data_IF_546623639313
#
_entry.id   IF_546623639313
#
_cell.length_a   1.000
_cell.length_b   1.000
_cell.length_c   1.000
_cell.angle_alpha   90.00
_cell.angle_beta   90.00
_cell.angle_gamma   90.00
#
_symmetry.space_group_name_H-M   'P 1'
#
loop_
_entity.id
_entity.type
_entity.pdbx_description
1 polymer ?
#
# COMPACT_ATOMS: atom_id res chain seq x y z
N UNK A 1 1.21 -9.96 -51.03
CA UNK A 1 -0.09 -10.67 -50.43
C UNK A 1 0.44 -11.70 -49.63
N UNK A 2 -0.10 -11.80 -48.31
CA UNK A 2 0.02 -12.72 -47.30
C UNK A 2 -0.14 -14.25 -47.58
N UNK A 3 0.09 -15.05 -47.48
CA UNK A 3 -0.59 -16.61 -48.28
C UNK A 3 -1.52 -16.66 -47.31
N UNK A 4 -3.04 -17.35 -47.36
CA UNK A 4 -3.99 -17.52 -46.72
C UNK A 4 -3.28 -18.83 -45.87
N UNK A 5 -3.05 -18.79 -44.64
CA UNK A 5 -3.13 -20.11 -43.58
C UNK A 5 -4.35 -20.58 -43.65
N UNK A 6 -4.17 -21.93 -44.27
CA UNK A 6 -5.43 -22.87 -43.72
C UNK A 6 -5.23 -23.48 -42.60
N UNK A 7 -5.77 -22.56 -41.36
CA UNK A 7 -5.91 -22.65 -39.97
C UNK A 7 -7.15 -24.15 -39.93
N UNK A 8 -6.78 -25.61 -39.04
CA UNK A 8 -7.82 -25.84 -38.59
C UNK A 8 -8.78 -25.25 -37.47
N UNK A 9 -9.83 -26.41 -37.20
CA UNK A 9 -10.98 -25.81 -36.27
C UNK A 9 -10.23 -24.96 -35.08
N UNK A 10 -9.45 -26.11 -34.38
CA UNK A 10 -8.86 -26.19 -33.10
C UNK A 10 -7.80 -24.60 -33.06
N UNK A 11 -6.84 -24.89 -34.24
CA UNK A 11 -5.93 -23.71 -34.18
C UNK A 11 -6.96 -22.06 -34.38
N UNK A 12 -8.01 -22.12 -34.99
CA UNK A 12 -9.54 -20.93 -35.17
C UNK A 12 -9.96 -20.64 -33.20
N UNK A 13 -10.06 -21.85 -32.83
CA UNK A 13 -10.69 -21.69 -31.55
C UNK A 13 -9.68 -21.47 -31.04
N UNK A 14 -8.35 -21.97 -30.64
CA UNK A 14 -6.93 -21.53 -29.61
C UNK A 14 -6.84 -19.67 -30.15
N UNK A 15 -6.82 -19.23 -31.11
CA UNK A 15 -6.33 -17.84 -31.71
C UNK A 15 -7.91 -16.93 -31.24
N UNK A 16 -9.38 -17.85 -31.38
CA UNK A 16 -10.38 -16.71 -30.89
C UNK A 16 -9.89 -16.58 -29.19
N UNK A 17 -10.07 -17.53 -28.63
CA UNK A 17 -9.84 -17.32 -26.84
C UNK A 17 -8.66 -16.39 -26.67
N UNK A 18 -7.73 -16.55 -27.42
CA UNK A 18 -6.41 -15.53 -26.80
C UNK A 18 -6.79 -14.09 -27.43
N UNK A 19 -7.40 -13.76 -28.45
CA UNK A 19 -7.79 -12.31 -28.85
C UNK A 19 -8.97 -11.92 -27.59
N UNK A 20 -9.78 -12.61 -26.92
CA UNK A 20 -10.86 -12.20 -25.92
C UNK A 20 -9.87 -12.24 -24.88
N UNK A 21 -9.05 -12.94 -24.56
CA UNK A 21 -8.64 -12.71 -23.36
C UNK A 21 -7.38 -11.51 -23.31
N UNK A 22 -6.53 -11.29 -24.52
CA UNK A 22 -5.94 -10.20 -24.45
C UNK A 22 -7.14 -8.61 -24.32
N UNK A 23 -8.29 -8.90 -24.80
CA UNK A 23 -8.93 -7.51 -24.90
C UNK A 23 -9.45 -7.75 -23.56
N UNK A 24 -10.26 -8.62 -22.95
CA UNK A 24 -10.65 -8.67 -21.38
C UNK A 24 -9.63 -8.18 -20.90
N UNK A 25 -8.29 -7.99 -20.97
CA UNK A 25 -7.05 -7.51 -20.44
C UNK A 25 -7.10 -5.99 -20.93
N UNK A 26 -6.57 -5.64 -21.80
CA UNK A 26 -6.72 -4.56 -22.34
C UNK A 26 -7.86 -3.36 -21.45
N UNK A 27 -9.21 -4.04 -21.54
CA UNK A 27 -10.27 -2.87 -21.02
C UNK A 27 -9.79 -3.24 -19.22
N UNK A 28 -9.33 -3.70 -18.69
CA UNK A 28 -9.58 -4.16 -17.30
C UNK A 28 -7.96 -3.36 -16.40
N UNK A 29 -7.29 -2.69 -17.27
CA UNK A 29 -5.98 -2.41 -17.08
C UNK A 29 -6.16 -0.61 -17.25
N UNK A 30 -5.15 0.14 -16.62
CA UNK A 30 -4.67 1.48 -16.31
C UNK A 30 -4.15 1.52 -17.70
N UNK A 31 -4.00 3.39 -17.86
CA UNK A 31 -3.39 3.27 -19.13
C UNK A 31 -1.51 3.06 -19.22
N UNK A 32 -1.06 3.05 -17.91
CA UNK A 32 0.05 2.85 -17.66
C UNK A 32 0.13 0.86 -17.87
N UNK A 33 -0.68 0.48 -17.07
CA UNK A 33 -0.24 -1.35 -17.26
C UNK A 33 -0.62 -1.13 -19.70
N UNK A 34 -1.63 -0.67 -19.46
CA UNK A 34 -2.05 -0.93 -21.20
C UNK A 34 -1.22 -0.63 -22.15
N UNK A 35 -0.04 0.47 -21.69
CA UNK A 35 1.29 0.64 -22.74
C UNK A 35 2.73 -0.72 -21.92
N UNK A 36 2.33 -1.44 -20.81
CA UNK A 36 3.25 -1.89 -20.88
C UNK A 36 2.74 -2.90 -21.47
N UNK A 37 1.56 -3.90 -22.08
CA UNK A 37 0.93 -4.99 -22.69
C UNK A 37 0.69 -4.65 -23.68
N UNK A 38 0.17 -3.55 -24.68
CA UNK A 38 0.01 -3.24 -26.06
C UNK A 38 0.44 -3.98 -27.18
N UNK A 39 1.80 -4.11 -26.80
CA UNK A 39 2.73 -5.18 -27.80
C UNK A 39 2.68 -5.91 -28.12
N UNK A 40 2.52 -7.23 -26.94
CA UNK A 40 1.93 -8.37 -26.56
C UNK A 40 0.56 -8.71 -27.55
N UNK A 41 1.06 -10.21 -28.44
CA UNK A 41 -0.42 -10.73 -29.04
C UNK A 41 -0.60 -11.77 -28.39
N UNK A 42 -0.46 -12.32 -27.62
CA UNK A 42 -0.08 -13.59 -26.50
C UNK A 42 -1.05 -13.36 -25.12
N UNK A 43 -1.81 -13.70 -25.09
CA UNK A 43 -2.62 -13.05 -23.74
C UNK A 43 -1.73 -13.62 -22.53
N UNK A 44 -1.24 -15.09 -22.55
CA UNK A 44 -0.21 -15.55 -21.42
C UNK A 44 0.65 -14.71 -21.24
N UNK A 45 1.32 -13.89 -22.33
CA UNK A 45 3.00 -13.38 -21.74
C UNK A 45 2.30 -11.68 -21.67
N UNK A 46 0.80 -11.33 -21.55
CA UNK A 46 0.48 -9.88 -21.45
C UNK A 46 0.13 -10.03 -19.46
N UNK A 47 -0.30 -11.38 -19.34
CA UNK A 47 -0.60 -11.82 -17.60
C UNK A 47 0.74 -11.69 -17.32
N UNK A 48 1.33 -12.53 -17.49
CA UNK A 48 3.19 -12.52 -17.17
C UNK A 48 3.87 -10.88 -16.94
N UNK A 49 3.31 -10.18 -17.58
CA UNK A 49 4.20 -8.72 -17.60
C UNK A 49 3.06 -8.51 -16.48
N UNK A 50 1.43 -8.20 -16.48
CA UNK A 50 0.91 -7.41 -15.09
C UNK A 50 1.01 -8.22 -14.11
N UNK A 51 1.48 -9.65 -14.12
CA UNK A 51 1.92 -9.82 -12.48
C UNK A 51 3.53 -9.52 -12.11
N UNK A 52 4.40 -9.15 -12.87
CA UNK A 52 5.66 -8.81 -12.64
C UNK A 52 5.20 -7.70 -11.79
N UNK A 53 5.11 -6.95 -12.53
CA UNK A 53 4.50 -4.91 -12.75
C UNK A 53 3.72 -5.18 -11.11
N UNK A 54 2.65 -6.12 -10.37
CA UNK A 54 1.82 -5.97 -9.51
C UNK A 54 3.42 -6.73 -8.24
N UNK A 55 3.57 -7.97 -8.70
CA UNK A 55 5.07 -7.79 -7.63
C UNK A 55 5.70 -6.97 -7.29
N UNK A 56 6.11 -6.08 -8.25
CA UNK A 56 7.15 -5.46 -8.13
C UNK A 56 6.65 -3.99 -6.64
N UNK A 57 5.00 -3.64 -7.21
CA UNK A 57 4.26 -2.42 -6.59
C UNK A 57 4.47 -3.14 -5.29
N UNK A 58 4.14 -3.96 -5.05
CA UNK A 58 3.66 -4.67 -3.82
C UNK A 58 4.81 -4.82 -2.80
N UNK A 59 6.63 -5.21 -3.31
CA UNK A 59 7.50 -5.42 -2.49
C UNK A 59 7.49 -3.72 -2.54
N UNK A 60 7.21 -2.37 -3.19
CA UNK A 60 7.62 -1.67 -3.25
C UNK A 60 6.72 -0.71 -1.97
N UNK A 61 5.49 -1.34 -1.96
CA UNK A 61 4.64 -1.00 -0.65
C UNK A 61 5.02 -1.38 0.73
N UNK A 62 5.70 -2.69 0.34
CA UNK A 62 5.92 -3.57 1.64
C UNK A 62 7.09 -2.71 2.14
N UNK A 63 8.15 -2.61 1.32
CA UNK A 63 9.37 -1.57 2.31
C UNK A 63 8.78 -0.48 2.72
N UNK A 64 8.03 0.91 2.08
CA UNK A 64 6.86 2.07 2.67
C UNK A 64 6.34 1.77 3.89
N UNK A 65 5.79 0.27 3.89
CA UNK A 65 5.47 0.83 5.37
C UNK A 65 6.15 0.13 6.75
N UNK A 66 7.07 -0.76 5.66
CA UNK A 66 7.97 -1.13 7.13
C UNK A 66 8.66 0.39 7.29
N UNK A 67 9.21 0.87 6.61
CA UNK A 67 9.60 2.35 6.93
C UNK A 67 8.95 3.59 7.98
N UNK A 68 7.69 3.48 7.33
CA UNK A 68 6.61 4.32 8.27
C UNK A 68 6.33 3.54 9.50
N UNK A 69 6.33 1.80 9.78
CA UNK A 69 6.59 1.42 11.23
C UNK A 69 8.00 1.58 11.88
N UNK A 70 8.80 1.95 11.53
CA UNK A 70 10.57 2.36 11.96
C UNK A 70 10.26 3.60 12.38
N UNK A 71 9.56 4.32 11.83
CA UNK A 71 9.33 6.03 11.52
C UNK A 71 8.87 6.26 12.54
N UNK A 72 7.38 5.62 12.94
CA UNK A 72 6.67 5.66 14.04
C UNK A 72 7.05 4.83 15.35
N UNK A 73 7.87 3.98 15.89
CA UNK A 73 8.63 3.18 16.47
C UNK A 73 9.54 4.54 17.19
N UNK A 74 10.03 5.17 15.97
CA UNK A 74 11.38 6.20 16.57
C UNK A 74 10.95 7.39 17.46
N UNK A 75 9.80 8.14 16.31
CA UNK A 75 9.39 9.36 16.55
C UNK A 75 9.21 9.29 18.21
N UNK A 76 9.47 10.86 18.72
CA UNK A 76 9.06 11.21 20.05
C UNK A 76 9.32 12.92 19.77
N UNK A 77 8.27 13.23 21.06
CA UNK A 77 8.56 14.76 21.20
C UNK A 77 9.61 15.26 21.53
N UNK A 78 10.28 16.21 20.61
CA UNK A 78 11.66 17.17 21.61
C UNK A 78 11.33 17.80 22.70
N UNK A 79 11.97 18.55 23.43
CA UNK A 79 11.94 19.48 24.52
C UNK A 79 11.62 20.94 24.06
N UNK A 80 11.73 20.92 22.87
CA UNK A 80 11.67 22.40 22.42
C UNK A 80 10.49 22.51 21.60
N UNK A 81 9.93 21.38 21.12
CA UNK A 81 9.15 20.84 20.25
C UNK A 81 7.75 21.39 21.30
N UNK A 82 7.04 21.62 20.47
CA UNK A 82 5.16 21.47 20.62
C UNK A 82 4.65 20.23 20.41
N UNK A 83 3.25 20.27 21.64
CA UNK A 83 2.64 19.47 21.00
C UNK A 83 1.79 19.11 19.43
N UNK A 84 1.74 20.52 19.53
CA UNK A 84 0.99 20.50 17.84
C UNK A 84 2.10 20.25 16.64
N UNK A 85 2.83 20.09 17.20
CA UNK A 85 4.51 20.13 16.06
C UNK A 85 4.62 18.70 16.05
N UNK A 86 4.96 17.87 17.59
CA UNK A 86 4.77 16.83 17.47
C UNK A 86 3.43 15.37 17.16
N UNK A 87 2.51 16.33 17.33
CA UNK A 87 1.00 15.44 16.89
C UNK A 87 1.08 15.71 15.18
N UNK A 88 1.37 16.82 14.58
CA UNK A 88 1.38 16.89 13.31
C UNK A 88 2.49 15.51 12.35
N UNK A 89 3.41 15.43 12.85
CA UNK A 89 4.21 14.55 12.39
C UNK A 89 4.15 13.39 12.61
N UNK A 90 3.38 13.20 13.96
CA UNK A 90 3.10 11.50 14.17
C UNK A 90 1.74 11.12 13.41
N UNK A 91 0.80 12.08 12.94
CA UNK A 91 -0.83 12.17 12.15
C UNK A 91 0.20 12.02 11.18
N UNK A 92 0.68 12.41 9.95
CA UNK A 92 1.37 12.22 9.03
C UNK A 92 2.18 10.77 8.95
N UNK A 93 2.58 10.43 9.74
CA UNK A 93 3.05 8.77 9.25
C UNK A 93 1.77 7.68 9.65
N UNK A 94 0.67 8.08 10.26
CA UNK A 94 -0.25 7.18 10.58
C UNK A 94 -1.27 7.41 9.35
N UNK A 95 -1.46 8.58 9.15
CA UNK A 95 -1.86 8.64 7.42
C UNK A 95 -1.57 8.27 6.22
N UNK A 96 0.36 8.48 6.14
CA UNK A 96 0.92 7.78 5.03
C UNK A 96 0.20 6.33 5.32
N UNK A 97 0.21 5.52 6.09
CA UNK A 97 0.38 4.43 6.59
C UNK A 97 -1.25 3.72 6.15
N UNK A 98 -2.03 4.77 6.33
CA UNK A 98 -3.59 4.25 6.19
C UNK A 98 -3.49 4.10 4.41
N UNK A 99 -2.69 5.36 3.62
CA UNK A 99 -2.93 5.66 2.19
C UNK A 99 -2.30 4.06 1.49
N UNK A 100 -1.53 3.61 2.70
CA UNK A 100 -0.65 2.56 1.72
C UNK A 100 -2.04 1.05 2.29
N UNK A 101 -3.21 1.63 3.02
CA UNK A 101 -3.51 0.05 2.98
C UNK A 101 -3.60 -0.29 4.59
N UNK A 102 -2.86 0.19 5.35
CA UNK A 102 -2.85 -0.35 6.83
C UNK A 102 -2.87 1.18 7.74
N UNK A 103 -3.87 0.06 8.42
CA UNK A 103 -4.41 0.94 9.78
C UNK A 103 -3.41 0.59 11.09
N UNK A 104 -3.34 2.08 12.16
CA UNK A 104 -2.75 1.97 13.37
C UNK A 104 -3.73 2.37 14.35
N UNK A 105 -3.83 1.22 15.10
CA UNK A 105 -4.87 1.02 16.09
C UNK A 105 -4.91 2.82 17.29
N UNK A 106 -5.99 3.23 17.27
CA UNK A 106 -5.95 4.07 18.21
C UNK A 106 -5.60 3.92 19.48
N UNK A 107 -5.89 3.05 19.87
CA UNK A 107 -4.95 2.63 21.67
C UNK A 107 -3.43 2.57 21.11
N UNK A 108 -3.02 2.35 20.17
CA UNK A 108 -1.65 2.26 19.79
C UNK A 108 -0.80 3.69 19.69
N UNK A 109 -1.61 4.35 18.97
CA UNK A 109 -1.28 6.19 18.56
C UNK A 109 -1.07 6.42 20.44
N UNK A 110 -2.65 6.47 20.86
CA UNK A 110 -2.36 6.75 22.43
C UNK A 110 -1.12 6.61 23.00
N UNK A 111 -0.86 5.10 23.38
CA UNK A 111 0.59 4.59 23.85
C UNK A 111 1.68 5.42 23.47
N UNK A 112 1.49 5.61 21.82
CA UNK A 112 3.02 6.37 21.78
C UNK A 112 3.08 7.97 22.11
N UNK A 113 2.10 8.36 21.69
CA UNK A 113 2.48 9.87 22.14
C UNK A 113 2.34 9.89 23.55
N UNK A 114 1.55 9.27 25.06
CA UNK A 114 2.19 9.20 25.89
C UNK A 114 3.59 8.61 26.47
N UNK A 115 3.89 7.90 25.98
CA UNK A 115 5.46 7.25 25.97
C UNK A 115 6.56 8.33 24.95
N UNK A 116 6.03 9.35 24.22
CA UNK A 116 6.94 10.09 23.75
C UNK A 116 6.73 11.70 24.19
N UNK A 117 5.91 11.90 25.31
CA UNK A 117 5.81 13.03 25.81
C UNK A 117 7.74 13.19 26.50
N UNK A 118 7.96 14.25 26.66
CA UNK A 118 9.02 15.10 27.99
C UNK A 118 8.82 14.46 29.25
N UNK A 119 9.75 14.76 30.20
CA UNK A 119 9.33 14.19 31.59
C UNK A 119 8.19 15.36 32.26
N UNK A 120 8.41 16.81 31.70
CA UNK A 120 7.30 17.96 32.08
C UNK A 120 5.79 17.61 31.78
N UNK A 121 5.52 16.24 31.07
CA UNK A 121 4.37 16.16 31.37
C UNK A 121 3.78 14.41 32.20
N UNK A 122 4.97 14.01 32.81
CA UNK A 122 4.97 12.70 33.72
C UNK A 122 4.13 12.42 34.10
N UNK A 123 3.73 13.72 35.55
CA UNK A 123 2.85 13.81 36.25
C UNK A 123 1.24 13.55 34.94
N UNK A 124 0.98 14.68 34.19
CA UNK A 124 -0.04 14.09 33.51
C UNK A 124 -0.48 12.78 33.05
N UNK A 125 0.49 12.19 32.83
CA UNK A 125 0.79 11.01 32.10
C UNK A 125 -0.03 9.94 33.38
N UNK A 126 0.64 9.73 34.18
CA UNK A 126 0.26 8.98 35.54
C UNK A 126 -1.37 9.34 35.61
N UNK A 127 -2.04 10.52 35.97
CA UNK A 127 -3.29 10.88 36.10
C UNK A 127 -3.72 10.45 34.81
N UNK A 128 -3.58 10.43 33.72
CA UNK A 128 -4.53 9.86 32.21
C UNK A 128 -4.20 8.27 32.35
N UNK A 129 -2.86 7.10 33.07
CA UNK A 129 -3.23 6.08 32.73
C UNK A 129 -3.67 5.49 33.89
N UNK A 130 -3.84 6.04 35.36
CA UNK A 130 -4.97 5.46 36.45
C UNK A 130 -6.49 6.06 35.83
N UNK A 131 -6.64 7.06 35.15
CA UNK A 131 -8.46 7.55 34.96
C UNK A 131 -9.05 6.62 33.79
N UNK A 132 -8.05 6.07 32.82
CA UNK A 132 -8.41 5.45 31.66
C UNK A 132 -7.70 4.25 31.55
N UNK A 133 -8.10 3.12 30.66
CA UNK A 133 -7.70 1.84 30.71
C UNK A 133 -7.95 2.46 29.49
N UNK A 134 -6.60 2.08 28.43
CA UNK A 134 -6.36 2.84 27.17
C UNK A 134 -6.60 1.26 26.20
N UNK A 135 -6.30 -0.20 26.70
CA UNK A 135 -6.95 -0.73 25.90
C UNK A 135 -8.24 -0.86 25.70
N UNK A 136 -9.51 -0.50 25.55
CA UNK A 136 -10.87 -0.01 25.63
C UNK A 136 -10.85 1.01 24.60
N UNK A 137 -9.68 1.58 23.94
CA UNK A 137 -9.90 2.78 23.14
C UNK A 137 -10.16 1.94 21.86
N UNK A 138 -11.22 2.33 20.84
CA UNK A 138 -11.34 1.74 19.75
C UNK A 138 -10.27 1.61 19.09
#
# INVERSE_FOLDING_TARGET
MEALVDWDDATIISSNFNSRALKTLFYEVTNEEFKRISSTEVAKEAWIILETTYEGTNAVKTVKIQRLNSSFEEIRMEENETFDEFYAKLMDIVNSTFNLGESIAKSKIVRKILRSLPERFHAKITVIEEAKDIDQIP
#
